data_IF_047977067269
#
_entry.id   IF_047977067269
#
_cell.length_a   1.000
_cell.length_b   1.000
_cell.length_c   1.000
_cell.angle_alpha   90.00
_cell.angle_beta   90.00
_cell.angle_gamma   90.00
#
_symmetry.space_group_name_H-M   'P 1'
#
loop_
_entity.id
_entity.type
_entity.pdbx_description
1 polymer ?
#
# COMPACT_ATOMS: atom_id res chain seq x y z
N UNK A 1 2.15 -32.77 -37.62
CA UNK A 1 3.34 -31.36 -38.17
C UNK A 1 3.66 -30.70 -36.73
N UNK A 2 5.51 -31.28 -36.60
CA UNK A 2 5.44 -31.06 -35.65
C UNK A 2 5.93 -29.57 -34.94
N UNK A 3 5.56 -29.27 -33.85
CA UNK A 3 6.32 -27.83 -33.69
C UNK A 3 7.49 -27.81 -33.03
N UNK A 4 7.99 -27.27 -33.92
CA UNK A 4 9.64 -27.05 -33.67
C UNK A 4 10.20 -26.67 -32.27
N UNK A 5 11.05 -27.20 -31.48
CA UNK A 5 11.07 -26.85 -30.23
C UNK A 5 11.95 -25.09 -30.46
N UNK A 6 12.11 -24.71 -31.59
CA UNK A 6 13.07 -23.53 -31.73
C UNK A 6 12.17 -22.27 -31.98
N UNK A 7 10.70 -22.49 -31.61
CA UNK A 7 10.14 -21.65 -32.77
C UNK A 7 8.65 -21.30 -31.22
N UNK A 8 9.19 -20.74 -30.32
CA UNK A 8 8.73 -19.85 -29.65
C UNK A 8 7.36 -18.89 -30.06
N UNK A 9 7.26 -18.61 -31.09
CA UNK A 9 6.03 -17.58 -31.65
C UNK A 9 4.99 -18.78 -31.82
N UNK A 10 5.13 -20.12 -31.92
CA UNK A 10 3.83 -20.30 -32.81
C UNK A 10 2.27 -20.58 -31.13
N UNK A 11 2.82 -20.42 -30.01
CA UNK A 11 2.19 -20.49 -29.05
C UNK A 11 1.36 -19.48 -28.24
N UNK A 12 1.75 -17.88 -28.51
CA UNK A 12 1.65 -16.69 -28.05
C UNK A 12 2.35 -16.96 -26.71
N UNK A 13 3.19 -17.31 -26.28
CA UNK A 13 4.10 -17.04 -25.18
C UNK A 13 5.38 -17.92 -24.72
N UNK A 14 6.04 -17.26 -24.25
CA UNK A 14 7.78 -18.30 -24.41
C UNK A 14 7.39 -19.50 -23.20
N UNK A 15 7.63 -20.79 -23.54
CA UNK A 15 7.46 -21.94 -23.45
C UNK A 15 9.18 -22.66 -23.33
N UNK A 16 9.42 -23.58 -22.04
CA UNK A 16 10.42 -24.67 -21.99
C UNK A 16 10.15 -25.84 -22.56
N UNK A 17 10.31 -26.81 -23.58
CA UNK A 17 10.50 -27.94 -23.82
C UNK A 17 11.68 -28.98 -23.42
N UNK A 18 11.11 -30.22 -23.18
CA UNK A 18 11.60 -31.35 -22.62
C UNK A 18 11.37 -32.63 -23.18
N UNK A 19 12.21 -33.30 -24.21
CA UNK A 19 11.88 -34.23 -24.42
C UNK A 19 12.63 -35.77 -23.94
N UNK A 20 11.69 -36.45 -23.41
CA UNK A 20 11.85 -38.05 -22.70
C UNK A 20 12.25 -38.81 -23.47
N UNK A 21 13.04 -39.54 -24.05
CA UNK A 21 13.20 -40.60 -25.41
C UNK A 21 12.87 -41.56 -24.53
N UNK A 22 12.77 -42.10 -23.22
CA UNK A 22 12.74 -43.28 -22.99
C UNK A 22 11.44 -43.32 -22.02
N UNK A 23 10.66 -42.32 -21.86
CA UNK A 23 8.86 -42.27 -21.56
C UNK A 23 8.60 -42.13 -22.80
N UNK A 24 9.03 -41.74 -23.85
CA UNK A 24 7.68 -41.17 -24.86
C UNK A 24 7.14 -40.19 -24.51
N UNK A 25 7.70 -39.22 -23.40
CA UNK A 25 7.03 -38.00 -22.79
C UNK A 25 7.63 -36.92 -23.32
N UNK A 26 6.61 -35.96 -24.01
CA UNK A 26 7.09 -34.21 -23.71
C UNK A 26 6.65 -33.67 -22.72
N UNK A 27 7.48 -33.22 -21.95
CA UNK A 27 7.11 -31.93 -20.97
C UNK A 27 7.33 -30.51 -21.53
N UNK A 28 6.66 -29.43 -21.34
CA UNK A 28 6.34 -28.13 -21.46
C UNK A 28 6.33 -27.34 -20.37
N UNK A 29 6.67 -26.32 -19.99
CA UNK A 29 7.00 -25.84 -19.29
C UNK A 29 6.11 -23.95 -19.77
N UNK A 30 5.44 -23.63 -19.06
CA UNK A 30 5.00 -22.48 -19.69
C UNK A 30 4.61 -21.19 -18.41
N UNK A 31 5.85 -20.34 -18.07
CA UNK A 31 6.16 -19.19 -17.11
C UNK A 31 4.66 -18.48 -17.31
N UNK A 32 4.25 -18.51 -15.98
CA UNK A 32 3.22 -17.30 -15.66
C UNK A 32 3.88 -16.41 -15.26
N UNK A 33 2.73 -14.86 -15.33
CA UNK A 33 3.49 -13.84 -14.75
C UNK A 33 3.78 -13.60 -13.57
N UNK A 34 5.09 -14.91 -12.88
CA UNK A 34 5.02 -15.06 -11.34
C UNK A 34 6.27 -16.46 -10.84
N UNK A 35 6.41 -16.74 -9.91
CA UNK A 35 6.98 -17.95 -9.63
C UNK A 35 6.63 -18.99 -9.92
N UNK A 36 5.44 -18.78 -10.69
CA UNK A 36 4.78 -20.08 -10.68
C UNK A 36 4.80 -20.40 -12.28
N UNK A 37 4.10 -21.76 -13.07
CA UNK A 37 4.38 -22.46 -14.66
C UNK A 37 3.38 -23.76 -14.48
N UNK A 38 2.79 -23.36 -15.55
CA UNK A 38 1.92 -24.62 -15.93
C UNK A 38 2.83 -25.33 -16.63
N UNK A 39 3.06 -26.52 -16.25
CA UNK A 39 3.67 -27.82 -17.24
C UNK A 39 2.31 -28.53 -17.53
N UNK A 40 3.05 -29.07 -19.05
CA UNK A 40 2.15 -30.06 -19.57
C UNK A 40 3.11 -30.79 -19.79
N UNK A 41 2.55 -32.27 -19.26
CA UNK A 41 3.15 -33.34 -20.10
C UNK A 41 1.73 -33.77 -21.23
N UNK A 42 2.75 -34.26 -22.31
CA UNK A 42 2.14 -34.97 -23.54
C UNK A 42 2.53 -35.95 -23.70
N UNK A 43 1.37 -37.08 -23.96
CA UNK A 43 1.90 -38.93 -24.32
C UNK A 43 1.76 -38.87 -25.49
N UNK A 44 2.57 -39.83 -26.46
CA UNK A 44 2.66 -39.94 -27.46
C UNK A 44 0.89 -40.64 -27.97
N UNK A 45 0.54 -40.98 -26.84
CA UNK A 45 -1.49 -41.86 -27.14
C UNK A 45 -2.15 -41.05 -27.18
N UNK A 46 -1.80 -40.13 -26.75
CA UNK A 46 -2.71 -38.67 -26.22
C UNK A 46 -3.89 -39.07 -25.20
N UNK A 47 -4.57 -39.94 -24.63
CA UNK A 47 -5.27 -40.37 -23.98
C UNK A 47 -4.54 -40.66 -22.36
N UNK A 48 -3.09 -39.80 -22.12
CA UNK A 48 -2.56 -39.50 -20.91
C UNK A 48 -2.00 -38.31 -21.39
N UNK A 49 -2.18 -37.33 -21.65
CA UNK A 49 -1.46 -36.27 -21.96
C UNK A 49 -2.04 -35.30 -20.55
N UNK A 50 -1.58 -34.66 -20.03
CA UNK A 50 -1.90 -33.75 -18.45
C UNK A 50 -1.34 -32.00 -18.56
N UNK A 51 -2.06 -31.84 -17.86
CA UNK A 51 -1.79 -30.50 -17.75
C UNK A 51 -1.51 -29.71 -16.07
N UNK A 52 -0.87 -29.30 -15.52
CA UNK A 52 -1.03 -29.12 -14.21
C UNK A 52 -0.37 -27.38 -14.01
N UNK A 53 -1.05 -27.08 -13.11
CA UNK A 53 0.03 -25.26 -12.34
C UNK A 53 0.35 -25.65 -11.05
N UNK A 54 1.21 -24.95 -10.66
CA UNK A 54 1.84 -24.84 -9.60
C UNK A 54 1.65 -23.82 -9.01
N UNK A 55 0.58 -22.85 -9.25
CA UNK A 55 0.10 -21.54 -8.79
C UNK A 55 -1.08 -22.41 -8.28
N UNK A 56 -1.94 -22.58 -8.50
CA UNK A 56 -3.51 -22.74 -8.03
C UNK A 56 -3.44 -24.40 -8.00
N UNK A 57 -2.64 -25.09 -8.37
CA UNK A 57 -3.07 -26.49 -8.36
C UNK A 57 -3.79 -27.24 -9.49
N UNK A 58 -4.51 -26.99 -10.19
CA UNK A 58 -5.65 -27.32 -10.86
C UNK A 58 -4.88 -28.68 -11.99
N UNK A 59 -5.60 -29.31 -12.24
CA UNK A 59 -5.09 -29.90 -13.32
C UNK A 59 -6.16 -30.46 -14.66
N UNK A 60 -5.85 -30.65 -15.23
CA UNK A 60 -6.49 -30.80 -16.58
C UNK A 60 -6.23 -32.55 -17.45
N UNK A 61 -6.85 -33.20 -17.80
CA UNK A 61 -6.62 -34.32 -18.80
C UNK A 61 -7.21 -34.31 -19.56
N UNK A 62 -7.02 -35.30 -20.31
CA UNK A 62 -7.91 -36.10 -21.46
C UNK A 62 -7.85 -35.16 -22.82
N UNK A 63 -7.03 -34.25 -23.42
CA UNK A 63 -7.01 -33.18 -24.21
C UNK A 63 -5.98 -33.85 -25.61
N UNK A 64 -6.67 -32.91 -27.07
CA UNK A 64 -5.46 -33.12 -28.03
C UNK A 64 -4.61 -32.39 -27.95
N UNK A 65 -3.02 -32.73 -28.20
CA UNK A 65 -2.12 -31.92 -27.93
C UNK A 65 -1.95 -30.23 -28.35
N UNK A 66 -2.66 -29.59 -29.33
CA UNK A 66 -3.28 -28.34 -30.01
C UNK A 66 -4.46 -27.47 -28.67
N UNK A 67 -4.87 -28.42 -28.28
CA UNK A 67 -6.38 -28.17 -27.58
C UNK A 67 -6.00 -27.88 -25.64
N UNK A 68 -4.90 -28.92 -25.38
CA UNK A 68 -4.01 -28.77 -24.16
C UNK A 68 -3.16 -27.62 -24.12
N UNK A 69 -2.51 -27.31 -24.80
CA UNK A 69 -1.24 -26.58 -24.98
C UNK A 69 -1.91 -25.20 -25.02
N UNK A 70 -2.80 -24.98 -25.78
CA UNK A 70 -3.58 -23.22 -25.99
C UNK A 70 -4.69 -23.40 -24.54
N UNK A 71 -5.37 -24.32 -24.16
CA UNK A 71 -5.44 -24.72 -23.00
C UNK A 71 -4.79 -24.12 -21.48
N UNK A 72 -3.73 -24.53 -21.71
CA UNK A 72 -2.41 -24.14 -20.67
C UNK A 72 -2.45 -22.97 -21.00
N UNK A 73 -1.70 -22.07 -21.83
CA UNK A 73 -1.46 -21.05 -22.30
C UNK A 73 -2.53 -20.01 -21.45
N UNK A 74 -3.76 -20.39 -21.82
CA UNK A 74 -5.03 -19.14 -21.48
C UNK A 74 -4.81 -19.34 -19.95
N UNK A 75 -4.85 -20.51 -19.24
CA UNK A 75 -4.91 -20.90 -17.54
C UNK A 75 -3.54 -20.08 -17.23
N UNK A 76 -2.33 -20.11 -17.88
CA UNK A 76 -1.10 -20.01 -17.19
C UNK A 76 -1.24 -18.41 -17.14
N UNK A 77 -2.24 -17.67 -18.19
CA UNK A 77 -2.13 -16.00 -18.26
C UNK A 77 -3.32 -15.98 -17.23
N UNK A 78 -3.94 -16.42 -16.75
CA UNK A 78 -5.13 -16.37 -16.21
C UNK A 78 -4.88 -16.68 -14.28
N UNK A 79 -4.24 -18.00 -13.92
CA UNK A 79 -3.04 -17.87 -13.19
C UNK A 79 -2.47 -16.96 -12.56
N UNK A 80 -1.62 -16.27 -13.61
CA UNK A 80 -0.29 -15.27 -13.54
C UNK A 80 -0.78 -14.29 -13.01
N UNK A 81 -2.38 -13.67 -13.38
CA UNK A 81 -2.79 -12.57 -12.84
C UNK A 81 -3.34 -12.92 -11.45
N UNK A 82 -4.10 -13.56 -11.43
CA UNK A 82 -4.98 -13.88 -10.46
C UNK A 82 -3.57 -14.17 -8.72
N UNK A 83 -2.63 -14.36 -9.15
CA UNK A 83 -1.20 -14.52 -8.29
C UNK A 83 -1.01 -13.18 -8.12
N UNK A 84 -0.72 -12.15 -9.12
CA UNK A 84 -0.01 -11.09 -9.17
C UNK A 84 -1.60 -9.99 -8.46
N UNK A 85 -2.12 -9.91 -8.58
CA UNK A 85 -3.36 -9.13 -7.60
C UNK A 85 -3.60 -9.87 -6.66
N UNK A 86 -3.82 -11.17 -6.00
CA UNK A 86 -3.27 -11.66 -4.60
C UNK A 86 -2.12 -10.32 -3.94
N UNK A 87 -0.92 -11.02 -4.27
CA UNK A 87 0.39 -10.02 -4.03
C UNK A 87 -0.12 -8.71 -3.27
N UNK A 88 -0.62 -8.01 -4.59
CA UNK A 88 -1.32 -6.63 -4.17
C UNK A 88 -2.08 -6.37 -3.65
N UNK A 89 -2.99 -7.11 -3.02
CA UNK A 89 -4.43 -7.14 -2.30
C UNK A 89 -3.07 -7.41 -0.55
N UNK A 90 -2.71 -8.29 -0.50
CA UNK A 90 -1.91 -8.69 0.45
C UNK A 90 -0.90 -7.29 0.56
N UNK A 91 -0.21 -6.71 0.28
CA UNK A 91 0.42 -5.22 0.44
C UNK A 91 -0.60 -4.35 0.75
N UNK A 92 -1.42 -3.85 0.04
CA UNK A 92 -2.14 -2.98 0.67
C UNK A 92 -2.84 -3.11 1.41
N UNK A 93 -3.64 -4.20 1.90
CA UNK A 93 -4.03 -4.36 3.24
C UNK A 93 -2.94 -4.47 4.33
N UNK A 94 -1.47 -4.85 4.11
CA UNK A 94 -0.34 -4.34 5.05
C UNK A 94 -0.35 -2.55 5.11
N UNK A 95 -0.04 -1.81 3.90
CA UNK A 95 -0.03 -0.60 4.09
C UNK A 95 -1.35 0.39 5.15
N UNK A 96 -2.68 -0.47 4.82
CA UNK A 96 -3.46 0.11 5.24
C UNK A 96 -3.62 -0.50 7.06
N UNK A 97 -2.91 -1.64 7.69
CA UNK A 97 -2.89 -2.26 8.71
C UNK A 97 -2.20 -1.05 9.27
N UNK A 98 -0.97 -0.74 8.57
CA UNK A 98 0.20 0.35 9.38
C UNK A 98 -0.37 2.05 9.15
N UNK A 99 -1.11 2.53 8.77
CA UNK A 99 -1.74 3.59 8.44
C UNK A 99 -3.04 3.60 9.96
N UNK A 100 -3.35 2.41 10.16
CA UNK A 100 -4.27 2.15 11.25
C UNK A 100 -3.22 2.51 12.58
N UNK A 101 -2.13 2.19 12.31
CA UNK A 101 -1.31 2.10 13.68
C UNK A 101 -0.63 3.35 14.32
N UNK A 102 0.12 4.45 12.58
CA UNK A 102 0.28 5.37 13.09
C UNK A 102 -0.58 6.71 13.07
N UNK A 103 -2.16 6.40 13.05
CA UNK A 103 -2.63 7.62 13.03
C UNK A 103 -3.27 8.04 14.36
N UNK A 104 -3.07 6.94 15.33
CA UNK A 104 -3.35 7.49 16.95
C UNK A 104 -2.61 7.63 17.57
N UNK A 105 -1.24 7.48 17.02
CA UNK A 105 0.06 7.69 17.53
C UNK A 105 -0.11 9.39 17.54
N UNK A 106 -0.08 10.33 15.60
CA UNK A 106 -0.60 11.69 15.65
C UNK A 106 -1.22 12.31 16.21
N UNK A 107 -2.42 11.89 16.47
CA UNK A 107 -3.46 12.24 17.50
C UNK A 107 -2.35 12.52 18.88
N UNK A 108 -2.16 11.35 19.37
CA UNK A 108 -1.62 11.54 20.43
C UNK A 108 -0.68 12.93 20.79
N UNK A 109 0.12 13.03 19.64
CA UNK A 109 1.48 13.77 19.55
C UNK A 109 0.54 15.45 19.52
N UNK A 110 -0.45 15.57 19.07
CA UNK A 110 -1.24 16.30 18.44
C UNK A 110 -1.70 17.21 20.14
N UNK A 111 -2.28 16.28 20.74
CA UNK A 111 -3.19 16.37 22.51
C UNK A 111 -2.03 17.18 23.04
N UNK A 112 -0.86 16.47 22.93
CA UNK A 112 0.15 17.05 23.95
C UNK A 112 1.20 18.05 23.44
N UNK A 113 0.89 18.74 22.22
CA UNK A 113 1.26 19.68 21.52
C UNK A 113 0.42 20.79 22.03
N UNK A 114 -0.99 20.60 22.09
CA UNK A 114 -1.53 21.25 22.30
C UNK A 114 -1.98 21.85 23.86
N UNK A 115 -1.87 21.00 24.88
CA UNK A 115 -1.83 21.40 26.34
C UNK A 115 -0.54 21.89 26.18
N UNK A 116 0.81 22.00 25.83
CA UNK A 116 1.87 22.66 25.93
C UNK A 116 1.66 24.10 25.11
N UNK A 117 0.86 24.77 23.99
CA UNK A 117 1.03 25.45 23.38
C UNK A 117 -0.47 26.48 24.42
N UNK A 118 -1.48 25.77 24.93
CA UNK A 118 -2.05 26.34 25.99
C UNK A 118 -1.87 26.74 27.53
N UNK A 119 -0.90 25.87 27.94
CA UNK A 119 -0.24 25.92 29.32
C UNK A 119 0.84 27.67 28.83
N UNK A 120 1.44 27.62 27.53
CA UNK A 120 2.13 28.58 27.75
C UNK A 120 1.87 29.98 26.93
N UNK A 121 0.47 29.91 26.75
CA UNK A 121 -0.58 30.85 26.27
C UNK A 121 -0.60 31.59 27.27
N UNK A 122 -1.34 30.33 28.50
CA UNK A 122 -2.29 31.00 30.04
C UNK A 122 -1.49 31.60 30.88
N UNK A 123 0.23 31.20 30.69
CA UNK A 123 1.45 32.25 31.44
C UNK A 123 1.63 32.91 31.18
N UNK A 124 1.50 33.58 29.45
CA UNK A 124 2.00 34.49 29.20
C UNK A 124 0.79 35.56 28.97
N UNK A 125 -0.64 35.27 28.73
CA UNK A 125 -1.74 35.70 29.85
C UNK A 125 -1.77 36.51 30.89
N UNK A 126 -1.67 35.52 31.62
CA UNK A 126 -1.32 35.88 33.28
C UNK A 126 -0.92 36.86 33.58
N UNK A 127 0.33 36.74 32.97
CA UNK A 127 2.08 38.06 32.89
C UNK A 127 1.13 39.58 33.22
N UNK A 128 0.44 39.52 31.67
CA UNK A 128 0.02 40.88 31.28
C UNK A 128 -0.89 41.50 31.85
N UNK A 129 -1.97 40.62 33.04
CA UNK A 129 -2.93 40.76 34.45
C UNK A 129 -2.17 41.64 35.59
N UNK A 130 -1.00 41.38 35.53
CA UNK A 130 -0.76 42.00 37.28
C UNK A 130 1.01 41.82 37.71
N UNK A 131 2.19 40.88 36.82
CA UNK A 131 2.62 40.88 37.44
C UNK A 131 4.10 40.96 36.05
N UNK A 132 4.78 42.05 36.59
CA UNK A 132 5.82 42.42 35.55
C UNK A 132 7.18 40.84 34.94
N UNK A 133 7.00 39.74 33.96
CA UNK A 133 7.98 39.35 33.96
C UNK A 133 9.12 39.90 33.18
N UNK A 134 10.31 39.43 33.30
CA UNK A 134 11.53 39.97 32.84
C UNK A 134 11.23 39.47 31.41
N UNK A 135 11.69 40.56 30.64
CA UNK A 135 11.63 40.43 29.39
C UNK A 135 12.48 39.32 28.50
N UNK A 136 13.50 38.88 29.02
CA UNK A 136 14.09 37.27 28.45
C UNK A 136 13.29 36.32 28.64
N UNK A 137 12.32 36.43 29.85
CA UNK A 137 11.61 35.32 30.34
C UNK A 137 10.45 35.17 29.00
N UNK A 138 9.78 36.43 28.65
CA UNK A 138 9.05 36.70 28.01
C UNK A 138 9.23 36.10 26.02
N UNK A 139 10.90 36.92 25.63
CA UNK A 139 11.21 36.39 24.45
C UNK A 139 11.69 35.00 24.20
N UNK A 140 11.70 34.02 25.71
CA UNK A 140 12.10 33.01 25.45
C UNK A 140 10.53 31.93 25.31
N UNK A 141 9.17 32.22 25.89
CA UNK A 141 8.22 32.08 25.69
C UNK A 141 7.72 32.08 24.49
N UNK A 142 8.11 33.28 23.71
CA UNK A 142 7.40 33.25 22.55
C UNK A 142 8.42 32.50 21.27
N UNK A 143 9.32 32.56 21.45
CA UNK A 143 10.04 31.60 20.21
C UNK A 143 9.71 30.12 21.04
N UNK A 144 9.83 29.39 21.86
CA UNK A 144 9.30 28.39 22.34
C UNK A 144 8.00 28.21 21.55
N UNK A 145 6.84 29.17 21.83
CA UNK A 145 5.60 29.08 21.62
C UNK A 145 5.71 28.87 19.65
N UNK A 146 6.37 29.41 19.16
CA UNK A 146 6.39 29.63 17.58
C UNK A 146 7.33 27.88 17.29
N UNK A 147 8.01 27.31 18.05
CA UNK A 147 8.74 25.98 17.68
C UNK A 147 7.47 25.27 17.95
N UNK A 148 6.71 25.27 18.90
CA UNK A 148 5.75 24.03 19.09
C UNK A 148 4.67 24.59 18.18
N UNK A 149 4.37 25.45 18.02
CA UNK A 149 3.25 26.06 16.88
C UNK A 149 3.57 25.47 15.34
N UNK A 150 4.98 25.48 15.05
CA UNK A 150 5.41 24.84 13.92
C UNK A 150 5.68 23.31 13.71
N UNK A 151 5.58 22.75 15.39
CA UNK A 151 5.49 21.12 15.11
C UNK A 151 3.93 20.61 15.16
N UNK A 152 2.71 21.53 15.67
CA UNK A 152 1.26 21.60 15.59
C UNK A 152 1.56 21.27 14.03
N UNK A 153 1.40 22.56 13.08
CA UNK A 153 1.26 22.48 12.11
C UNK A 153 1.92 21.29 10.67
N UNK A 154 3.07 20.99 11.35
CA UNK A 154 3.56 19.36 10.78
C UNK A 154 2.65 18.39 11.09
N UNK A 155 2.00 18.22 12.37
CA UNK A 155 1.42 16.93 12.74
C UNK A 155 0.06 17.43 12.00
N UNK A 156 -0.44 18.34 11.74
CA UNK A 156 -1.84 18.85 11.25
C UNK A 156 -1.47 18.25 9.34
N UNK A 157 -0.39 18.97 9.11
CA UNK A 157 -0.50 18.32 7.78
C UNK A 157 0.10 16.62 7.53
N UNK A 158 0.58 16.42 8.45
CA UNK A 158 0.26 15.11 8.71
C UNK A 158 -1.33 14.32 8.69
N UNK A 159 -1.78 14.83 9.41
CA UNK A 159 -2.89 14.09 9.99
C UNK A 159 -4.32 14.59 8.71
N UNK A 160 -3.77 15.70 7.94
CA UNK A 160 -4.54 15.79 6.60
C UNK A 160 -4.93 14.66 5.83
N UNK A 161 -6.13 14.21 5.32
CA UNK A 161 -6.04 13.24 4.76
C UNK A 161 -6.10 13.34 3.34
N UNK A 162 -4.99 12.78 2.93
CA UNK A 162 -4.38 13.35 1.47
C UNK A 162 -5.04 11.88 0.69
N UNK A 163 -6.36 12.38 0.52
CA UNK A 163 -7.04 11.07 -0.27
C UNK A 163 -6.80 11.37 -2.08
N UNK A 164 -5.90 11.35 -2.09
CA UNK A 164 -6.07 11.91 -3.91
C UNK A 164 -5.20 10.69 -4.14
N UNK A 165 -6.83 10.56 -4.78
CA UNK A 165 -6.90 8.93 -6.00
C UNK A 165 -8.58 8.62 -5.28
N UNK A 166 -9.07 8.57 -6.67
CA UNK A 166 -10.85 7.93 -7.17
C UNK A 166 -10.95 6.41 -6.99
N UNK A 167 -10.33 6.05 -5.73
CA UNK A 167 -10.22 4.86 -5.10
C UNK A 167 -10.68 4.85 -3.97
N UNK A 168 -11.38 3.17 -3.71
CA UNK A 168 -12.11 2.92 -2.42
C UNK A 168 -13.58 3.97 -1.98
N UNK A 169 -13.86 4.24 -0.75
CA UNK A 169 -14.70 5.06 -0.35
C UNK A 169 -14.93 6.12 -1.18
N UNK A 170 -13.79 7.08 -1.55
CA UNK A 170 -13.45 8.27 -2.36
C UNK A 170 -14.47 8.50 -3.42
N UNK A 171 -14.23 7.24 -4.13
CA UNK A 171 -14.70 6.55 -5.79
C UNK A 171 -16.11 6.80 -5.69
N UNK A 172 -16.84 5.84 -4.17
CA UNK A 172 -18.27 6.33 -4.04
C UNK A 172 -19.16 7.17 -4.16
N UNK A 173 -17.57 8.20 -3.49
CA UNK A 173 -18.74 9.83 -2.43
C UNK A 173 -18.71 10.50 -3.92
N UNK A 174 -17.32 10.03 -5.07
CA UNK A 174 -17.94 11.09 -6.25
C UNK A 174 -18.70 10.40 -7.10
N UNK A 175 -19.28 9.54 -6.62
CA UNK A 175 -20.46 8.45 -7.81
C UNK A 175 -21.52 9.43 -7.77
N UNK A 176 -22.18 9.91 -9.21
CA UNK A 176 -22.85 11.34 -9.45
C UNK A 176 -24.37 10.87 -9.15
N UNK A 177 -24.43 8.98 -8.87
CA UNK A 177 -25.64 8.37 -8.57
C UNK A 177 -25.83 6.68 -7.72
N UNK A 178 -26.80 6.68 -6.81
CA UNK A 178 -26.55 5.63 -6.32
C UNK A 178 -26.65 4.23 -7.17
N UNK A 179 -27.05 4.23 -7.92
CA UNK A 179 -27.47 2.89 -8.74
C UNK A 179 -25.82 2.62 -9.46
N UNK A 180 -24.84 3.52 -9.44
CA UNK A 180 -23.50 3.63 -10.14
C UNK A 180 -22.90 2.56 -8.61
N UNK A 181 -23.52 3.04 -7.94
CA UNK A 181 -22.66 2.74 -6.40
C UNK A 181 -23.03 0.98 -6.26
N UNK A 182 -24.72 0.61 -6.42
CA UNK A 182 -24.98 -0.52 -6.49
C UNK A 182 -24.52 -1.14 -7.48
N UNK A 183 -24.34 -1.15 -9.01
CA UNK A 183 -23.91 -1.70 -9.98
C UNK A 183 -21.90 -1.76 -9.86
N UNK A 184 -21.19 -1.08 -9.00
CA UNK A 184 -19.83 -1.10 -9.15
C UNK A 184 -19.69 -2.79 -7.81
N UNK A 185 -20.38 -2.62 -6.73
CA UNK A 185 -20.62 -3.42 -5.70
C UNK A 185 -21.44 -4.62 -6.54
N UNK A 186 -22.32 -4.82 -6.96
CA UNK A 186 -22.93 -6.34 -7.69
C UNK A 186 -21.96 -6.88 -8.75
N UNK A 187 -21.25 -6.00 -9.63
CA UNK A 187 -19.82 -6.19 -10.43
C UNK A 187 -19.13 -7.10 -9.55
N UNK A 188 -18.99 -6.20 -8.63
CA UNK A 188 -17.47 -6.30 -7.25
C UNK A 188 -17.85 -7.40 -6.88
N UNK A 189 -18.53 -8.49 -7.19
CA UNK A 189 -18.67 -9.86 -6.09
C UNK A 189 -18.30 -10.90 -6.60
N UNK A 190 -18.41 -11.50 -8.40
CA UNK A 190 -17.55 -12.32 -8.85
C UNK A 190 -16.59 -12.29 -10.07
N UNK A 191 -16.48 -10.85 -11.34
CA UNK A 191 -16.14 -10.88 -12.22
C UNK A 191 -14.92 -9.85 -12.16
N UNK A 192 -15.30 -8.16 -11.30
CA UNK A 192 -14.82 -6.89 -11.11
C UNK A 192 -13.20 -7.44 -10.69
N UNK A 193 -13.26 -8.49 -9.53
CA UNK A 193 -11.99 -8.63 -8.94
C UNK A 193 -11.11 -9.42 -9.71
N UNK A 194 -11.35 -10.14 -10.96
CA UNK A 194 -10.51 -10.65 -11.55
C UNK A 194 -10.73 -9.96 -12.71
N UNK A 195 -10.64 -8.60 -12.86
CA UNK A 195 -10.72 -8.34 -14.21
C UNK A 195 -10.10 -6.35 -14.22
N UNK A 196 -10.30 -6.25 -12.61
CA UNK A 196 -9.82 -4.57 -11.94
C UNK A 196 -8.08 -5.25 -12.67
N UNK A 197 -7.72 -4.59 -13.54
CA UNK A 197 -6.64 -4.56 -14.24
C UNK A 197 -5.18 -4.80 -13.45
N UNK A 198 -4.49 -5.33 -13.07
CA UNK A 198 -3.18 -5.24 -12.15
C UNK A 198 -2.94 -3.73 -11.79
N UNK A 199 -2.80 -3.06 -12.90
CA UNK A 199 -2.49 -1.73 -13.07
C UNK A 199 -2.90 -0.55 -11.95
N UNK A 200 -4.16 -1.06 -11.62
CA UNK A 200 -4.99 -0.34 -11.11
C UNK A 200 -4.90 -0.20 -9.58
N UNK A 201 -4.33 -1.47 -9.29
CA UNK A 201 -3.93 -2.19 -7.69
C UNK A 201 -2.50 -1.52 -7.34
N UNK A 202 -1.70 -1.53 -8.51
CA UNK A 202 -0.44 -0.89 -8.41
C UNK A 202 -0.52 0.21 -7.91
N UNK A 203 -1.44 1.14 -8.67
CA UNK A 203 -1.26 2.63 -8.89
C UNK A 203 -1.93 3.11 -7.29
N UNK A 204 -3.21 2.48 -6.68
CA UNK A 204 -3.49 2.63 -5.52
C UNK A 204 -2.56 2.08 -4.36
N UNK A 205 -1.57 0.65 -4.29
CA UNK A 205 -0.68 0.51 -3.55
C UNK A 205 0.20 1.82 -3.80
N UNK A 206 0.48 2.37 -5.00
CA UNK A 206 1.59 3.39 -4.70
C UNK A 206 1.22 4.91 -4.31
N UNK A 207 0.14 5.06 -4.19
CA UNK A 207 -0.53 6.21 -3.95
C UNK A 207 -0.87 6.06 -1.95
N UNK A 208 -0.78 4.60 -1.87
CA UNK A 208 -0.98 4.48 -0.70
C UNK A 208 0.42 4.66 0.16
N UNK A 209 1.33 3.66 -0.22
CA UNK A 209 2.89 4.15 -0.10
C UNK A 209 3.28 5.37 0.14
N UNK A 210 2.84 6.26 -0.85
CA UNK A 210 3.21 7.51 -0.93
C UNK A 210 2.67 8.44 -0.13
N UNK A 211 1.55 8.63 0.32
CA UNK A 211 0.92 8.60 1.53
C UNK A 211 1.54 8.88 2.95
N UNK A 212 1.95 7.32 3.16
CA UNK A 212 2.95 6.67 4.53
C UNK A 212 3.74 6.85 4.34
N UNK A 213 4.41 6.97 3.54
CA UNK A 213 6.12 7.80 3.53
C UNK A 213 5.98 9.09 3.97
N UNK A 214 5.17 9.75 3.24
CA UNK A 214 5.16 11.58 3.53
C UNK A 214 4.58 11.86 5.38
N UNK A 215 3.60 10.99 5.69
CA UNK A 215 2.89 10.55 7.41
C UNK A 215 4.49 10.51 8.25
N UNK A 216 5.43 9.53 7.58
CA UNK A 216 5.85 9.32 8.60
C UNK A 216 7.76 10.36 8.26
N UNK A 217 7.63 10.73 7.33
CA UNK A 217 8.64 12.07 7.18
C UNK A 217 8.10 13.11 8.49
N UNK A 218 6.82 13.52 8.11
CA UNK A 218 6.44 14.68 8.89
C UNK A 218 6.69 14.57 10.69
N UNK A 219 5.92 13.07 10.65
CA UNK A 219 6.25 12.93 12.47
C UNK A 219 7.71 12.93 12.68
N UNK A 220 8.45 11.94 11.71
CA UNK A 220 10.25 12.17 12.04
C UNK A 220 10.66 13.91 12.45
N UNK A 221 9.60 14.41 11.40
CA UNK A 221 10.51 16.47 11.97
C UNK A 221 9.52 16.68 12.92
N UNK A 222 8.62 16.50 13.21
CA UNK A 222 7.91 17.01 14.30
C UNK A 222 8.70 16.42 16.01
N UNK A 223 8.64 15.56 15.76
CA UNK A 223 9.43 15.22 17.31
C UNK A 223 10.56 15.91 17.61
N UNK A 224 11.21 15.82 16.99
CA UNK A 224 12.70 16.53 17.54
C UNK A 224 11.84 18.22 17.95
N UNK A 225 11.19 18.68 17.35
CA UNK A 225 10.59 20.30 17.31
C UNK A 225 9.43 20.19 18.73
N UNK A 226 8.84 19.02 18.88
CA UNK A 226 8.32 19.21 20.26
C UNK A 226 9.06 18.78 21.16
N UNK A 227 10.58 17.71 20.96
CA UNK A 227 11.80 17.85 21.92
C UNK A 227 11.96 19.23 22.49
N UNK A 228 12.36 20.01 21.52
CA UNK A 228 12.98 21.32 21.55
C UNK A 228 11.94 22.62 22.27
N UNK A 229 10.73 22.41 21.97
CA UNK A 229 9.03 22.79 22.60
C UNK A 229 9.41 22.86 24.39
N UNK A 230 9.28 21.13 24.65
CA UNK A 230 9.58 21.15 25.64
C UNK A 230 10.66 21.54 26.74
N UNK A 231 11.61 21.30 26.21
CA UNK A 231 13.10 21.96 26.57
C UNK A 231 13.01 23.49 26.60
N UNK A 232 12.30 24.06 25.85
CA UNK A 232 12.63 25.74 26.18
C UNK A 232 11.17 26.00 27.03
N UNK A 233 10.32 24.76 27.25
CA UNK A 233 9.29 25.55 27.90
C UNK A 233 9.72 25.39 29.31
N UNK A 234 10.71 24.13 29.68
CA UNK A 234 11.47 24.07 30.94
C UNK A 234 12.07 25.07 31.51
N UNK A 235 13.31 25.98 30.11
CA UNK A 235 13.88 26.91 30.50
C UNK A 235 12.86 28.20 30.91
N UNK A 236 12.34 27.92 30.28
CA UNK A 236 11.52 29.70 30.05
C UNK A 236 10.85 29.76 31.91
N UNK A 237 10.47 28.52 32.05
CA UNK A 237 9.80 28.08 33.55
C UNK A 237 10.47 28.48 34.61
N UNK A 238 12.24 28.14 34.20
CA UNK A 238 13.27 28.29 35.21
C UNK A 238 13.45 29.64 35.75
N UNK A 239 13.92 30.19 34.17
CA UNK A 239 13.76 31.52 33.85
C UNK A 239 12.79 32.34 35.09
N UNK A 240 11.72 32.07 34.97
CA UNK A 240 10.42 32.55 35.58
C UNK A 240 10.74 32.53 37.06
N UNK A 241 11.14 31.07 37.56
CA UNK A 241 11.47 31.10 39.05
C UNK A 241 12.10 32.05 39.51
N UNK A 242 13.66 32.06 39.04
CA UNK A 242 14.93 32.48 39.05
C UNK A 242 15.21 33.73 38.98
N UNK A 243 13.97 34.79 38.33
CA UNK A 243 14.15 35.67 37.92
C UNK A 243 13.03 36.67 39.24
N UNK A 244 12.33 35.69 39.63
CA UNK A 244 11.22 36.73 40.95
C UNK A 244 12.20 36.73 42.39
#
# INVERSE_FOLDING_TARGET
MVPDSANSAQLGAPYASTYDPRGHRRHFQIPTAGAHAVLVEISTSLTDSTSRCTGCGTTDRDFSELEILARAGAHASACGRGTVTAALDAEIATVRAEMLRVDPKASGYLQMAGVLLGAGLAVLGGAGAGGHLPATAVLAGAVTAAVVLAAVVLLLLASRPRLAGGYGFMAYADADDPQTVLTRLAEGDAEHVAQMTPLTRARELWSLSRAVRAKYRAIARAVPLLLAGYAGAAVTAALAIWGR
#
